data_IF_465817646365
#
_entry.id   IF_465817646365
#
_cell.length_a   1.000
_cell.length_b   1.000
_cell.length_c   1.000
_cell.angle_alpha   90.00
_cell.angle_beta   90.00
_cell.angle_gamma   90.00
#
_symmetry.space_group_name_H-M   'P 1'
#
loop_
_entity.id
_entity.type
_entity.pdbx_description
1 polymer ?
#
# COMPACT_ATOMS: atom_id res chain seq x y z
N UNK A 1 -9.42 4.73 15.89
CA UNK A 1 -8.10 3.27 15.77
C UNK A 1 -7.95 2.54 17.08
N UNK A 2 -7.94 3.14 17.98
CA UNK A 2 -8.11 2.55 19.87
C UNK A 2 -8.98 0.58 19.44
N UNK A 3 -10.18 0.83 18.41
CA UNK A 3 -11.15 0.38 18.83
C UNK A 3 -11.44 -1.06 17.64
N UNK A 4 -10.26 -1.21 16.70
CA UNK A 4 -9.84 -2.02 15.55
C UNK A 4 -9.73 -3.31 15.99
N UNK A 5 -10.53 -4.23 16.18
CA UNK A 5 -9.95 -5.85 16.80
C UNK A 5 -9.41 -6.58 15.23
N UNK A 6 -8.93 -7.61 15.66
CA UNK A 6 -8.39 -8.39 14.80
C UNK A 6 -9.90 -9.77 14.13
N UNK A 7 -9.66 -9.62 12.75
CA UNK A 7 -11.20 -9.65 11.84
C UNK A 7 -11.42 -11.19 12.03
N UNK A 8 -10.53 -12.02 12.06
CA UNK A 8 -11.12 -13.90 12.60
C UNK A 8 -10.71 -14.25 14.14
N UNK A 9 -11.20 -15.41 14.32
CA UNK A 9 -10.86 -16.27 15.48
C UNK A 9 -9.24 -16.37 14.78
N UNK A 10 -8.30 -16.55 16.41
CA UNK A 10 -6.82 -16.64 16.50
C UNK A 10 -6.80 -18.06 15.58
N UNK A 11 -5.36 -18.58 14.84
CA UNK A 11 -5.41 -19.59 14.98
C UNK A 11 -4.24 -19.96 15.75
N UNK A 12 -3.58 -21.10 15.90
CA UNK A 12 -2.89 -21.66 16.84
C UNK A 12 -1.31 -20.81 16.66
N UNK A 13 -0.35 -20.27 17.41
CA UNK A 13 0.68 -19.62 17.05
C UNK A 13 0.26 -18.18 16.94
N UNK A 14 -1.13 -17.52 15.95
CA UNK A 14 -1.57 -16.65 15.51
C UNK A 14 -1.00 -15.01 16.59
N UNK A 15 -1.65 -15.20 17.83
CA UNK A 15 -1.83 -14.31 18.62
C UNK A 15 -0.46 -14.27 19.18
N UNK A 16 0.82 -15.01 19.32
CA UNK A 16 1.85 -14.75 18.92
C UNK A 16 2.69 -13.70 18.35
N UNK A 17 2.18 -14.02 17.32
CA UNK A 17 2.86 -13.44 15.95
C UNK A 17 2.49 -11.91 16.22
N UNK A 18 1.27 -11.72 16.33
CA UNK A 18 0.63 -10.13 16.56
C UNK A 18 0.91 -9.29 17.51
N UNK A 19 1.22 -10.20 18.98
CA UNK A 19 1.69 -9.31 20.18
C UNK A 19 3.18 -9.42 19.74
N UNK A 20 3.84 -10.14 19.40
CA UNK A 20 5.49 -10.24 18.94
C UNK A 20 5.57 -9.15 18.08
N UNK A 21 4.90 -9.13 16.98
CA UNK A 21 5.08 -7.74 16.42
C UNK A 21 4.75 -6.29 16.98
N UNK A 22 3.62 -5.87 17.65
CA UNK A 22 3.10 -4.99 18.20
C UNK A 22 3.86 -4.37 19.16
N UNK A 23 4.73 -5.38 20.04
CA UNK A 23 5.34 -5.14 20.71
C UNK A 23 7.33 -4.73 20.38
N UNK A 24 7.51 -5.32 19.28
CA UNK A 24 8.50 -4.71 18.56
C UNK A 24 8.65 -3.70 17.78
N UNK A 25 7.37 -2.90 17.31
CA UNK A 25 7.36 -2.01 17.01
C UNK A 25 6.94 -0.79 18.31
N UNK A 26 6.62 -1.45 18.95
CA UNK A 26 6.76 -0.45 20.55
C UNK A 26 8.11 0.06 20.94
N UNK A 27 8.97 -1.05 20.78
CA UNK A 27 10.43 -0.94 21.51
C UNK A 27 11.36 -0.45 20.85
N UNK A 28 10.77 -0.18 19.14
CA UNK A 28 11.65 -0.18 18.12
C UNK A 28 12.84 -0.71 17.73
N UNK A 29 12.60 -2.29 17.83
CA UNK A 29 13.38 -3.53 17.74
C UNK A 29 13.32 -4.06 16.16
N UNK A 30 13.64 -4.99 16.10
CA UNK A 30 13.18 -5.80 14.56
C UNK A 30 12.85 -7.19 15.33
N UNK A 31 11.86 -8.10 15.00
CA UNK A 31 11.52 -9.52 14.75
C UNK A 31 11.94 -10.08 13.80
N UNK A 32 12.61 -11.65 13.58
CA UNK A 32 12.43 -12.83 12.31
C UNK A 32 11.01 -13.44 13.07
N UNK A 33 10.60 -13.79 12.31
CA UNK A 33 8.99 -14.54 12.53
C UNK A 33 9.26 -15.72 11.49
N UNK A 34 9.73 -16.82 11.84
CA UNK A 34 9.33 -18.29 11.10
C UNK A 34 8.32 -18.91 11.13
N UNK A 35 7.13 -19.17 10.65
CA UNK A 35 5.76 -19.75 10.68
C UNK A 35 5.51 -20.59 9.60
N UNK A 36 4.86 -21.58 9.49
CA UNK A 36 4.55 -22.66 8.69
C UNK A 36 3.36 -22.00 7.62
N UNK A 37 3.06 -22.49 6.14
CA UNK A 37 2.20 -21.51 5.84
C UNK A 37 0.66 -21.96 6.12
N UNK A 38 0.04 -21.01 5.82
CA UNK A 38 -1.44 -21.12 6.47
C UNK A 38 -1.84 -20.46 7.89
N UNK A 39 -0.68 -20.47 8.11
CA UNK A 39 -1.04 -19.22 9.80
C UNK A 39 -1.15 -18.22 9.51
N UNK A 40 -1.39 -17.43 8.80
CA UNK A 40 -1.73 -16.20 8.43
C UNK A 40 -0.89 -14.77 8.72
N UNK A 41 0.24 -15.33 8.24
CA UNK A 41 1.42 -14.42 8.79
C UNK A 41 1.05 -12.90 8.40
N UNK A 42 0.47 -12.73 7.07
CA UNK A 42 0.39 -11.35 6.67
C UNK A 42 -0.26 -10.40 7.30
N UNK A 43 -2.47 -11.42 7.41
CA UNK A 43 -3.17 -10.45 8.67
C UNK A 43 -1.56 -10.04 10.24
N UNK A 44 -1.30 -11.39 10.41
CA UNK A 44 -0.55 -11.27 11.76
C UNK A 44 0.69 -10.48 11.65
N UNK A 45 0.68 -9.83 10.59
CA UNK A 45 1.96 -8.65 10.97
C UNK A 45 1.06 -7.57 10.46
N UNK A 46 -0.01 -7.19 9.42
CA UNK A 46 -0.21 -5.68 9.23
C UNK A 46 -1.18 -5.20 9.98
N UNK A 47 -2.15 -6.20 10.80
CA UNK A 47 -2.80 -5.83 12.04
C UNK A 47 -2.14 -5.56 13.03
N UNK A 48 -1.43 -5.68 13.68
CA UNK A 48 -0.69 -5.07 15.02
C UNK A 48 0.07 -4.05 14.58
N UNK A 49 0.82 -3.75 13.05
CA UNK A 49 1.61 -2.59 12.47
C UNK A 49 0.36 -1.39 12.48
N UNK A 50 -0.76 -1.91 12.12
CA UNK A 50 -2.23 -0.68 11.74
C UNK A 50 -1.95 -0.03 13.27
N UNK A 51 -2.33 -0.89 14.12
CA UNK A 51 -2.78 -0.71 15.74
C UNK A 51 -1.72 -0.18 16.05
N UNK A 52 -0.30 -0.09 16.24
CA UNK A 52 0.64 0.39 16.36
C UNK A 52 0.93 2.14 15.60
N UNK A 53 0.45 2.06 14.43
CA UNK A 53 0.43 3.55 13.84
C UNK A 53 -0.77 4.07 14.44
N UNK A 54 -1.49 3.53 14.47
CA UNK A 54 -3.41 4.23 15.40
C UNK A 54 -3.02 4.44 16.57
N UNK A 55 -1.91 3.81 17.57
CA UNK A 55 -1.25 4.08 18.90
C UNK A 55 -0.30 5.53 18.66
N UNK A 56 0.10 5.84 17.37
CA UNK A 56 0.83 7.05 17.14
C UNK A 56 2.64 6.45 17.52
N UNK A 57 2.73 5.06 17.52
CA UNK A 57 4.44 4.89 17.47
C UNK A 57 4.94 4.45 16.36
N UNK A 58 4.63 5.25 14.92
CA UNK A 58 4.68 4.93 14.08
C UNK A 58 3.76 5.71 12.66
N UNK A 59 4.75 6.53 11.77
CA UNK A 59 3.70 7.38 10.79
C UNK A 59 3.34 6.16 9.70
N UNK A 60 3.90 5.84 9.15
CA UNK A 60 3.61 4.97 7.48
C UNK A 60 4.00 3.57 7.81
N UNK A 61 3.35 2.55 6.72
CA UNK A 61 3.57 1.20 6.56
C UNK A 61 4.67 0.85 5.52
N UNK A 62 5.80 0.53 5.40
CA UNK A 62 6.17 -0.20 3.86
C UNK A 62 5.94 -1.83 4.02
N UNK A 63 5.07 -2.47 3.58
CA UNK A 63 4.93 -3.71 2.86
C UNK A 63 5.57 -4.12 1.94
N UNK A 64 6.64 -4.81 1.86
CA UNK A 64 7.79 -5.06 1.34
C UNK A 64 7.43 -6.62 0.57
N UNK A 65 7.00 -7.00 -0.21
CA UNK A 65 7.40 -8.58 -1.05
C UNK A 65 8.19 -8.39 -1.74
N UNK A 66 8.41 -10.00 -2.01
CA UNK A 66 9.50 -10.53 -3.37
C UNK A 66 8.33 -10.65 -4.19
N UNK A 67 7.21 -11.29 -4.28
CA UNK A 67 6.76 -11.56 -5.05
C UNK A 67 5.35 -10.92 -5.46
N UNK A 68 4.59 -10.83 -6.37
CA UNK A 68 3.05 -10.01 -6.97
C UNK A 68 2.29 -10.86 -6.65
N UNK A 69 1.95 -12.30 -6.00
CA UNK A 69 1.28 -13.08 -5.16
C UNK A 69 1.31 -12.25 -3.47
N UNK A 70 2.04 -11.99 -3.45
CA UNK A 70 1.84 -11.78 -1.72
C UNK A 70 1.41 -10.56 -1.78
N UNK A 71 1.88 -9.42 -2.67
CA UNK A 71 1.08 -8.12 -2.73
C UNK A 71 -0.63 -8.16 -2.56
N UNK A 72 -1.00 -9.29 -3.67
CA UNK A 72 -2.69 -9.82 -3.98
C UNK A 72 -3.16 -9.54 -2.16
N UNK A 73 -2.26 -10.89 -1.74
CA UNK A 73 -2.76 -11.28 -0.38
C UNK A 73 -2.14 -9.81 0.83
N UNK A 74 -1.74 -8.55 0.74
CA UNK A 74 -1.24 -7.61 1.56
C UNK A 74 -2.59 -6.88 0.92
N UNK A 75 -3.22 -6.39 -0.02
CA UNK A 75 -4.24 -5.95 -0.45
C UNK A 75 -5.46 -6.22 -0.11
N UNK A 76 -5.54 -7.68 0.17
CA UNK A 76 -6.78 -7.87 0.03
C UNK A 76 -6.98 -7.98 1.71
N UNK A 77 -5.64 -8.18 2.98
CA UNK A 77 -5.50 -7.98 4.27
C UNK A 77 -6.34 -6.49 5.16
N UNK A 78 -5.59 -5.58 4.13
CA UNK A 78 -6.34 -4.13 4.28
C UNK A 78 -7.56 -4.02 4.17
N UNK A 79 -8.19 -4.59 2.89
CA UNK A 79 -9.56 -4.21 2.39
C UNK A 79 -10.24 -4.96 3.36
N UNK A 80 -10.16 -6.30 3.79
CA UNK A 80 -10.45 -6.77 5.17
C UNK A 80 -10.77 -6.12 6.56
N UNK A 81 -9.53 -5.33 7.08
CA UNK A 81 -9.30 -4.48 7.77
C UNK A 81 -10.34 -3.05 7.46
N UNK A 82 -10.34 -2.79 6.42
CA UNK A 82 -11.12 -1.54 5.81
C UNK A 82 -12.21 -1.99 6.24
N UNK A 83 -13.54 -3.52 5.68
CA UNK A 83 -14.41 -3.51 6.43
C UNK A 83 -14.72 -3.51 7.54
N UNK A 84 -13.84 -3.81 8.78
CA UNK A 84 -14.03 -3.76 10.32
C UNK A 84 -13.41 -2.25 10.66
N UNK A 85 -13.82 -1.02 9.79
CA UNK A 85 -13.40 0.04 10.33
C UNK A 85 -12.32 0.99 9.96
N UNK A 86 -11.32 0.09 9.72
CA UNK A 86 -9.61 0.93 9.37
C UNK A 86 -9.93 1.66 7.63
N UNK A 87 -9.28 3.18 9.00
CA UNK A 87 -9.66 4.09 7.60
C UNK A 87 -8.05 4.80 7.34
N UNK A 88 -7.49 3.91 6.63
CA UNK A 88 -5.86 4.10 6.31
C UNK A 88 -6.05 4.19 4.57
N UNK A 89 -5.61 4.80 4.09
CA UNK A 89 -4.92 5.03 2.64
C UNK A 89 -4.00 4.28 1.91
N UNK A 90 -4.64 2.89 1.51
CA UNK A 90 -3.20 2.32 0.65
C UNK A 90 -2.82 2.38 -0.47
N UNK A 91 -1.63 2.15 -0.83
CA UNK A 91 -1.25 2.25 -2.62
C UNK A 91 -0.28 1.19 -2.70
N UNK A 92 -0.84 0.64 -3.80
CA UNK A 92 0.43 -0.59 -4.54
C UNK A 92 0.78 -0.24 -5.63
N UNK A 93 2.65 -0.02 -4.88
CA UNK A 93 3.45 0.46 -6.23
C UNK A 93 3.90 -0.47 -7.33
N UNK A 94 3.69 -0.95 -8.22
CA UNK A 94 3.66 -1.83 -9.79
C UNK A 94 4.81 -1.08 -10.06
N UNK A 95 5.50 -1.94 -10.62
CA UNK A 95 6.24 -1.82 -11.65
C UNK A 95 5.96 -0.53 -13.26
N UNK A 96 7.16 0.05 -13.38
CA UNK A 96 7.15 1.19 -14.44
C UNK A 96 6.41 0.53 -15.40
N UNK A 97 6.93 -0.90 -16.11
CA UNK A 97 6.58 -1.23 -17.22
C UNK A 97 5.48 -1.68 -17.11
N UNK A 98 4.31 -1.96 -15.94
CA UNK A 98 3.42 -2.25 -15.85
C UNK A 98 2.18 -1.15 -15.91
N UNK A 99 2.36 0.01 -15.53
CA UNK A 99 2.11 0.98 -15.52
C UNK A 99 1.75 2.13 -16.90
N UNK A 100 3.17 2.07 -17.45
CA UNK A 100 3.03 2.41 -18.62
C UNK A 100 2.14 2.54 -19.64
N UNK A 101 1.68 3.54 -20.34
CA UNK A 101 0.17 3.41 -21.67
C UNK A 101 1.08 3.34 -22.71
N UNK A 102 2.57 3.40 -23.03
CA UNK A 102 3.39 3.31 -24.32
C UNK A 102 4.03 1.97 -24.35
N UNK A 103 4.27 1.54 -25.67
CA UNK A 103 4.92 0.42 -26.00
C UNK A 103 5.68 0.62 -25.58
N UNK A 104 6.72 1.80 -25.76
CA UNK A 104 8.49 1.92 -25.15
C UNK A 104 8.35 3.14 -24.29
N UNK A 105 9.22 2.89 -23.03
CA UNK A 105 9.19 3.63 -22.12
C UNK A 105 10.36 4.89 -22.62
N UNK A 106 9.85 5.84 -23.11
CA UNK A 106 10.74 6.93 -23.64
C UNK A 106 9.67 8.41 -23.02
N UNK A 107 10.45 8.15 -21.67
CA UNK A 107 9.61 9.51 -20.83
C UNK A 107 10.04 11.22 -21.19
N UNK A 108 9.94 11.76 -21.85
CA UNK A 108 10.09 13.08 -22.00
C UNK A 108 9.07 13.12 -22.70
N UNK A 109 9.14 14.88 -22.81
CA UNK A 109 7.55 15.74 -23.17
C UNK A 109 7.54 15.58 -24.70
N UNK A 110 8.51 15.24 -25.61
CA UNK A 110 8.63 15.31 -26.78
C UNK A 110 7.88 13.86 -27.87
N UNK A 111 8.16 12.55 -26.71
CA UNK A 111 7.90 11.35 -26.98
C UNK A 111 6.97 10.56 -26.47
N UNK A 112 6.64 11.38 -25.35
CA UNK A 112 5.55 11.04 -24.34
C UNK A 112 4.24 11.60 -24.07
N UNK A 113 3.20 11.14 -24.30
CA UNK A 113 2.25 12.37 -24.43
C UNK A 113 1.98 12.53 -23.11
N UNK A 114 2.24 11.60 -21.95
CA UNK A 114 1.74 11.04 -20.91
C UNK A 114 2.80 11.83 -19.82
N UNK A 115 3.91 12.63 -20.43
CA UNK A 115 4.86 13.14 -19.90
C UNK A 115 4.92 14.79 -20.07
N UNK A 116 4.32 14.90 -21.09
CA UNK A 116 3.96 16.41 -21.34
C UNK A 116 3.07 16.82 -20.81
N UNK A 117 3.13 18.12 -19.76
CA UNK A 117 2.37 18.85 -19.49
C UNK A 117 2.03 17.93 -17.96
N UNK A 118 2.55 17.00 -17.29
CA UNK A 118 1.99 16.17 -16.40
C UNK A 118 2.38 17.08 -15.27
N UNK A 119 3.37 17.63 -14.99
CA UNK A 119 4.14 18.90 -13.97
C UNK A 119 2.63 19.45 -13.65
N UNK A 120 1.91 20.39 -14.32
CA UNK A 120 0.94 20.88 -14.53
C UNK A 120 -0.34 20.51 -14.27
N UNK A 121 -0.52 19.35 -14.12
CA UNK A 121 -1.58 18.23 -13.82
C UNK A 121 -1.51 17.14 -12.79
N UNK A 122 -0.55 17.38 -12.48
CA UNK A 122 -0.49 15.98 -11.24
C UNK A 122 -1.00 16.00 -9.83
N UNK A 123 -0.72 17.64 -9.54
CA UNK A 123 -1.15 17.84 -8.73
C UNK A 123 -2.24 17.40 -8.25
N UNK A 124 -3.31 18.50 -9.29
CA UNK A 124 -5.05 18.35 -9.19
C UNK A 124 -5.26 16.61 -9.16
N UNK A 125 -5.07 16.15 -9.93
CA UNK A 125 -5.15 14.39 -10.27
C UNK A 125 -4.56 13.72 -8.78
N UNK A 126 -3.81 14.01 -8.36
CA UNK A 126 -3.05 13.30 -6.92
C UNK A 126 -4.55 13.72 -5.85
N UNK A 127 -4.43 15.07 -6.10
CA UNK A 127 -5.68 15.69 -4.62
C UNK A 127 -6.92 14.72 -4.97
N UNK A 128 -7.48 15.28 -6.27
CA UNK A 128 -8.72 14.68 -6.23
C UNK A 128 -8.49 12.96 -6.34
N UNK A 129 -7.65 12.30 -6.74
CA UNK A 129 -7.38 10.81 -6.11
C UNK A 129 -7.87 11.02 -4.41
N UNK A 130 -6.77 11.11 -3.79
CA UNK A 130 -6.17 11.36 -2.24
C UNK A 130 -7.98 11.96 -1.63
N UNK A 131 -8.31 12.47 -2.22
CA UNK A 131 -9.83 13.04 -1.45
C UNK A 131 -10.99 11.87 -1.89
N UNK A 132 -11.29 11.21 -3.02
CA UNK A 132 -12.12 10.38 -3.35
C UNK A 132 -11.99 8.80 -2.76
N UNK A 133 -10.39 8.52 -3.23
CA UNK A 133 -10.69 6.96 -2.63
C UNK A 133 -9.84 6.55 -0.97
N UNK A 134 -9.47 5.71 -1.16
CA UNK A 134 -8.53 5.67 0.12
C UNK A 134 -8.17 3.87 -0.13
N UNK A 135 -8.48 3.74 -1.43
CA UNK A 135 -7.31 2.08 -1.87
C UNK A 135 -6.87 2.38 -3.81
N UNK A 136 -5.96 2.42 -3.57
CA UNK A 136 -4.69 3.36 -4.97
C UNK A 136 -4.22 1.60 -5.86
N UNK A 137 -4.83 1.29 -6.16
CA UNK A 137 -3.97 -0.22 -7.17
C UNK A 137 -4.00 0.42 -8.33
N UNK A 138 -3.59 -0.95 -8.94
CA UNK A 138 -3.33 -0.45 -10.53
C UNK A 138 -4.39 0.27 -11.15
N UNK A 139 -5.61 -0.24 -11.30
CA UNK A 139 -6.65 -0.24 -12.37
C UNK A 139 -7.07 1.32 -11.88
N UNK A 140 -7.20 1.58 -10.53
CA UNK A 140 -7.36 2.62 -10.00
C UNK A 140 -6.73 4.04 -10.69
N UNK A 141 -5.39 3.68 -10.40
CA UNK A 141 -4.50 4.56 -10.71
C UNK A 141 -4.63 4.99 -12.42
N UNK A 142 -4.40 3.53 -13.51
CA UNK A 142 -4.54 4.06 -14.53
C UNK A 142 -5.73 4.42 -15.14
N UNK A 143 -7.09 4.53 -14.15
CA UNK A 143 -8.19 5.43 -14.52
C UNK A 143 -7.94 6.91 -14.41
N UNK A 144 -7.56 7.11 -13.21
CA UNK A 144 -7.05 8.54 -13.04
C UNK A 144 -6.66 9.10 -14.00
N UNK A 145 -5.03 8.69 -14.12
CA UNK A 145 -4.11 8.83 -14.94
C UNK A 145 -4.51 9.20 -16.34
N UNK A 146 -5.56 8.25 -16.83
CA UNK A 146 -6.18 8.48 -17.94
C UNK A 146 -7.09 9.56 -17.93
N UNK A 147 -7.68 10.02 -17.16
CA UNK A 147 -8.29 11.11 -16.95
C UNK A 147 -8.15 12.46 -16.70
N UNK A 148 -6.74 12.20 -16.16
CA UNK A 148 -6.02 13.39 -16.34
C UNK A 148 -4.85 13.96 -17.25
N UNK A 149 -4.75 12.98 -17.78
CA UNK A 149 -3.41 12.85 -19.01
C UNK A 149 -2.28 12.94 -18.35
N UNK A 150 -1.60 11.83 -17.47
CA UNK A 150 -0.72 11.90 -16.46
C UNK A 150 0.09 10.79 -16.56
N UNK A 151 1.50 11.01 -16.29
CA UNK A 151 2.14 9.81 -16.41
C UNK A 151 1.88 8.72 -14.95
N UNK A 152 1.02 7.74 -14.99
CA UNK A 152 0.55 6.92 -14.10
C UNK A 152 1.79 6.20 -13.11
N UNK A 153 2.83 5.80 -13.21
CA UNK A 153 3.88 5.45 -12.60
C UNK A 153 4.18 7.25 -11.65
N UNK A 154 4.69 8.10 -12.51
CA UNK A 154 5.22 9.32 -11.46
C UNK A 154 4.12 9.63 -10.65
N UNK A 155 2.56 9.55 -10.99
CA UNK A 155 1.27 9.98 -10.17
C UNK A 155 1.50 8.78 -9.08
N UNK A 156 1.62 7.75 -9.36
CA UNK A 156 1.87 6.88 -8.31
C UNK A 156 2.71 7.13 -7.07
N UNK A 157 3.85 7.65 -7.72
CA UNK A 157 5.11 7.49 -6.59
C UNK A 157 4.57 9.01 -5.75
N UNK A 158 4.12 10.60 -6.30
CA UNK A 158 3.83 11.62 -5.81
C UNK A 158 2.30 11.25 -5.06
N UNK A 159 1.75 10.44 -5.46
CA UNK A 159 0.36 9.81 -4.40
C UNK A 159 0.95 9.11 -2.79
N UNK A 160 2.17 8.61 -3.03
CA UNK A 160 2.44 7.28 -2.41
C UNK A 160 3.25 8.48 -1.01
N UNK A 161 3.40 9.37 -1.15
CA UNK A 161 3.62 10.74 0.35
C UNK A 161 2.65 10.79 0.89
N UNK A 162 1.37 10.62 0.31
CA UNK A 162 0.58 11.39 1.17
C UNK A 162 -0.31 9.67 1.92
N UNK A 163 -0.20 8.71 1.74
CA UNK A 163 -0.80 7.46 2.02
C UNK A 163 -0.12 6.53 3.34
N UNK A 164 -1.11 6.21 4.11
CA UNK A 164 -0.60 5.50 5.46
C UNK A 164 -0.12 4.20 5.37
N UNK A 165 0.11 3.65 4.10
CA UNK A 165 0.64 1.81 3.74
C UNK A 165 0.95 2.25 2.42
N UNK A 166 2.57 1.44 2.43
CA UNK A 166 3.06 1.66 1.04
C UNK A 166 3.04 -0.15 1.01
N UNK A 167 2.41 -1.20 -0.66
CA UNK A 167 2.59 -1.69 -1.06
C UNK A 167 3.57 -2.07 -1.98
N UNK A 168 4.98 -2.98 -1.74
CA UNK A 168 5.82 -2.96 -3.03
C UNK A 168 6.53 -4.30 -3.39
N UNK A 169 6.84 -4.26 -3.98
CA UNK A 169 8.53 -5.60 -4.36
C UNK A 169 9.40 -4.64 -4.06
N UNK A 170 10.48 -5.22 -3.44
CA UNK A 170 11.92 -4.69 -2.91
C UNK A 170 12.87 -4.86 -3.69
N UNK A 171 12.25 -5.71 -5.01
CA UNK A 171 13.81 -6.01 -6.06
C UNK A 171 13.39 -4.91 -6.72
#
# INVERSE_FOLDING_TARGET
MSDLEFPFEYREGQRKIVSGVYHTISTERQIFVQAPTGVGKTMSTIFPAVRAVGAGLGENIFYLTAKTITRTVAEEAFSILKEHGLKFKVITITAKEKLCFCDKTECNPENCLWARGHLDRVNDAVFELWTTQDSYDRDTLLEYAKKWQVCPFEMCLDLAVWVDAVICDYN
#
